data_IF_986776927406
#
_entry.id   IF_986776927406
#
_cell.length_a   1.000
_cell.length_b   1.000
_cell.length_c   1.000
_cell.angle_alpha   90.00
_cell.angle_beta   90.00
_cell.angle_gamma   90.00
#
_symmetry.space_group_name_H-M   'P 1'
#
loop_
_entity.id
_entity.type
_entity.pdbx_description
1 polymer ?
#
# COMPACT_ATOMS: atom_id res chain seq x y z
N UNK A 1 -24.21 -5.23 -11.54
CA UNK A 1 -22.74 -6.01 -11.05
C UNK A 1 -21.86 -4.98 -9.81
N UNK A 2 -21.66 -5.07 -8.60
CA UNK A 2 -21.17 -4.63 -7.62
C UNK A 2 -19.86 -4.60 -7.80
N UNK A 3 -18.91 -3.17 -7.33
CA UNK A 3 -17.32 -3.75 -7.08
C UNK A 3 -17.00 -4.10 -6.21
N UNK A 4 -16.90 -5.24 -5.56
CA UNK A 4 -16.96 -5.79 -4.41
C UNK A 4 -16.97 -7.33 -4.89
N UNK A 5 -15.53 -7.77 -3.98
CA UNK A 5 -15.31 -8.82 -4.48
C UNK A 5 -14.46 -9.87 -3.23
N UNK A 6 -14.81 -10.68 -2.83
CA UNK A 6 -14.14 -11.56 -1.85
C UNK A 6 -13.51 -12.74 -2.22
N UNK A 7 -11.73 -12.61 -1.63
CA UNK A 7 -10.81 -13.81 -1.34
C UNK A 7 -11.14 -15.06 -1.33
N UNK A 8 -11.16 -15.97 -2.35
CA UNK A 8 -11.25 -17.80 -1.70
C UNK A 8 -10.25 -18.03 -2.33
N UNK A 9 -10.11 -19.44 -1.78
CA UNK A 9 -9.07 -20.26 -2.00
C UNK A 9 -10.01 -21.93 -3.27
N UNK A 10 -9.30 -21.74 -3.97
CA UNK A 10 -9.65 -23.36 -5.00
C UNK A 10 -9.01 -24.27 -4.56
N UNK A 11 -9.32 -25.40 -4.73
CA UNK A 11 -8.63 -26.79 -4.81
C UNK A 11 -7.17 -26.50 -5.52
N UNK A 12 -6.30 -27.30 -5.87
CA UNK A 12 -5.17 -27.24 -6.54
C UNK A 12 -5.29 -27.78 -7.67
N UNK A 13 -6.24 -28.70 -7.47
CA UNK A 13 -6.40 -29.17 -8.96
C UNK A 13 -7.17 -28.53 -10.15
N UNK A 14 -7.94 -27.41 -9.66
CA UNK A 14 -8.76 -26.38 -10.30
C UNK A 14 -7.65 -24.76 -10.11
N UNK A 15 -6.35 -25.12 -10.12
CA UNK A 15 -5.70 -23.94 -10.13
C UNK A 15 -5.55 -23.35 -11.73
N UNK A 16 -5.48 -22.30 -12.03
CA UNK A 16 -5.27 -21.75 -13.12
C UNK A 16 -4.34 -20.43 -13.13
N UNK A 17 -4.18 -19.88 -13.91
CA UNK A 17 -3.10 -18.98 -13.99
C UNK A 17 -3.81 -17.41 -13.65
N UNK A 18 -2.63 -16.99 -13.10
CA UNK A 18 -3.03 -15.33 -12.30
C UNK A 18 -2.98 -14.33 -13.29
N UNK A 19 -4.01 -13.54 -13.68
CA UNK A 19 -4.19 -13.15 -14.63
C UNK A 19 -2.82 -11.71 -14.90
N UNK A 20 -2.25 -11.21 -13.91
CA UNK A 20 -1.23 -10.35 -14.07
C UNK A 20 0.38 -11.28 -14.77
N UNK A 21 0.46 -12.20 -13.55
CA UNK A 21 1.92 -12.87 -14.05
C UNK A 21 1.86 -14.00 -14.64
N UNK A 22 0.56 -14.53 -15.14
CA UNK A 22 0.95 -15.97 -15.54
C UNK A 22 1.15 -16.86 -14.75
N UNK A 23 1.59 -16.98 -13.34
CA UNK A 23 1.86 -18.00 -12.77
C UNK A 23 0.88 -18.63 -12.35
N UNK A 24 0.86 -19.98 -12.11
CA UNK A 24 -0.33 -21.13 -11.43
C UNK A 24 -0.53 -20.15 -9.93
N UNK A 25 -2.13 -20.09 -9.91
CA UNK A 25 -2.59 -19.71 -8.89
C UNK A 25 -3.89 -20.44 -8.33
N UNK A 26 -4.12 -20.78 -6.99
CA UNK A 26 -5.25 -21.17 -6.11
C UNK A 26 -6.20 -20.11 -5.56
N UNK A 27 -5.42 -18.79 -5.53
CA UNK A 27 -6.45 -17.54 -5.04
C UNK A 27 -7.35 -17.42 -5.90
N UNK A 28 -8.59 -17.10 -5.90
CA UNK A 28 -9.43 -16.71 -6.65
C UNK A 28 -10.10 -15.40 -5.80
N UNK A 29 -10.69 -14.30 -7.13
CA UNK A 29 -11.41 -13.16 -6.30
C UNK A 29 -12.84 -13.72 -6.85
N UNK A 30 -14.34 -13.77 -6.28
CA UNK A 30 -15.36 -13.87 -6.17
C UNK A 30 -15.77 -13.18 -5.87
N UNK A 31 -16.72 -12.43 -6.82
CA UNK A 31 -18.07 -11.53 -6.79
C UNK A 31 -19.49 -12.00 -6.56
N UNK A 32 -20.02 -11.43 -5.32
CA UNK A 32 -21.33 -11.90 -5.36
C UNK A 32 -22.20 -11.61 -6.11
N UNK A 33 -22.36 -10.64 -6.24
CA UNK A 33 -23.47 -9.99 -7.32
C UNK A 33 -23.30 -10.53 -8.85
N UNK A 34 -22.35 -10.31 -9.30
CA UNK A 34 -22.27 -11.01 -10.34
C UNK A 34 -21.38 -12.25 -11.26
N UNK A 35 -21.15 -13.32 -10.80
CA UNK A 35 -20.94 -14.61 -11.50
C UNK A 35 -19.59 -14.26 -11.54
N UNK A 36 -19.01 -13.07 -11.66
CA UNK A 36 -17.20 -13.20 -11.70
C UNK A 36 -16.43 -13.50 -10.72
N UNK A 37 -15.44 -14.32 -11.19
CA UNK A 37 -14.46 -14.51 -10.76
C UNK A 37 -13.35 -14.08 -11.61
N UNK A 38 -12.12 -14.42 -10.37
CA UNK A 38 -10.43 -13.49 -11.13
C UNK A 38 -9.52 -14.42 -10.41
N UNK A 39 -8.61 -15.21 -11.27
CA UNK A 39 -7.59 -15.85 -10.54
C UNK A 39 -6.38 -15.08 -10.53
N UNK A 40 -6.22 -14.65 -9.09
CA UNK A 40 -4.57 -14.00 -8.92
C UNK A 40 -3.52 -14.42 -7.66
N UNK A 41 -2.54 -13.94 -7.80
CA UNK A 41 -1.94 -14.62 -6.95
C UNK A 41 -1.76 -13.40 -5.69
N UNK A 42 -1.30 -14.00 -4.56
CA UNK A 42 -1.23 -12.91 -3.23
C UNK A 42 -0.37 -12.16 -3.52
N UNK A 43 0.62 -12.48 -4.09
CA UNK A 43 1.94 -10.94 -4.34
C UNK A 43 1.41 -9.94 -5.04
N UNK A 44 0.07 -10.69 -6.12
CA UNK A 44 -0.43 -9.12 -6.97
C UNK A 44 -1.79 -8.52 -6.03
N UNK A 45 -2.16 -8.99 -4.77
CA UNK A 45 -3.21 -8.91 -4.14
C UNK A 45 -2.81 -7.64 -3.50
N UNK A 46 -1.47 -8.23 -2.49
CA UNK A 46 -1.04 -7.07 -1.78
C UNK A 46 -0.15 -6.19 -2.24
N UNK A 47 0.53 -5.91 -3.40
CA UNK A 47 1.59 -5.05 -4.07
C UNK A 47 1.12 -4.46 -5.17
N UNK A 48 -0.26 -4.25 -5.66
CA UNK A 48 -0.13 -3.82 -6.79
C UNK A 48 -1.95 -3.22 -6.58
N UNK A 49 -1.81 -1.92 -6.21
CA UNK A 49 -3.38 -0.90 -6.00
C UNK A 49 -3.55 -0.67 -7.18
N UNK A 50 -3.30 -1.10 -8.34
CA UNK A 50 -3.82 -0.30 -9.53
C UNK A 50 -4.86 -1.39 -9.79
N UNK A 51 -4.87 -2.60 -9.16
CA UNK A 51 -5.19 -3.54 -9.85
C UNK A 51 -6.31 -3.83 -9.03
N UNK A 52 -6.57 -3.74 -7.20
CA UNK A 52 -7.13 -4.20 -5.90
C UNK A 52 -7.18 -3.25 -5.02
N UNK A 53 -7.84 -2.58 -4.42
CA UNK A 53 -7.60 -2.53 -2.98
C UNK A 53 -8.82 -2.97 -1.71
N UNK A 54 -7.62 -3.42 -1.05
CA UNK A 54 -8.54 -4.22 0.03
C UNK A 54 -9.69 -3.26 0.92
N UNK A 55 -10.64 -4.39 0.67
CA UNK A 55 -11.54 -3.06 1.45
C UNK A 55 -11.48 -3.73 3.33
N UNK A 56 -10.94 -3.20 4.13
CA UNK A 56 -10.92 -2.93 5.56
C UNK A 56 -12.29 -2.71 6.20
N UNK A 57 -12.53 -2.76 7.56
CA UNK A 57 -13.51 -3.09 8.63
C UNK A 57 -12.83 -1.62 8.97
N UNK A 58 -14.33 -1.00 9.89
CA UNK A 58 -13.70 0.15 10.92
C UNK A 58 -12.57 -0.30 11.98
N UNK A 59 -13.19 -1.26 12.23
CA UNK A 59 -12.41 -1.85 13.42
C UNK A 59 -10.50 -1.86 13.45
N UNK A 60 -10.17 -1.95 11.39
CA UNK A 60 -8.89 -1.74 11.24
C UNK A 60 -8.65 -0.70 11.71
N UNK A 61 -9.19 0.48 10.70
CA UNK A 61 -9.31 2.17 10.52
C UNK A 61 -9.22 2.63 12.70
N UNK A 62 -10.00 2.06 13.17
CA UNK A 62 -9.49 2.11 14.16
C UNK A 62 -7.84 2.35 14.98
N UNK A 63 -7.79 0.38 15.21
CA UNK A 63 -6.48 -0.17 15.36
C UNK A 63 -5.38 0.88 14.60
N UNK A 64 -5.38 1.36 13.36
CA UNK A 64 -3.92 2.02 12.72
C UNK A 64 -4.04 3.28 13.69
N UNK A 65 -5.35 4.13 13.69
CA UNK A 65 -5.75 5.22 14.23
C UNK A 65 -4.81 5.37 15.95
N UNK A 66 -4.98 4.39 16.56
CA UNK A 66 -4.67 3.96 17.43
C UNK A 66 -3.13 3.64 17.80
N UNK A 67 -2.93 3.27 16.58
CA UNK A 67 -1.33 2.68 16.60
C UNK A 67 -0.50 4.13 16.24
N UNK A 68 -1.26 5.09 15.62
CA UNK A 68 -0.60 6.02 15.11
C UNK A 68 -0.38 7.55 16.59
N UNK A 69 -1.80 7.39 17.22
CA UNK A 69 -1.49 8.00 18.50
C UNK A 69 -0.67 7.44 19.95
N UNK A 70 -0.83 6.19 19.42
CA UNK A 70 0.34 6.11 20.86
C UNK A 70 1.68 6.08 20.23
N UNK A 71 2.24 6.06 19.24
CA UNK A 71 3.55 6.24 18.48
C UNK A 71 3.67 7.26 18.71
N UNK A 72 2.63 9.03 18.58
CA UNK A 72 2.83 9.97 19.18
C UNK A 72 2.83 10.59 19.80
N UNK A 73 2.15 9.45 21.00
CA UNK A 73 2.16 9.67 22.38
C UNK A 73 3.89 9.37 22.71
N UNK A 74 4.35 8.36 22.44
CA UNK A 74 5.43 7.96 22.17
C UNK A 74 6.74 8.93 22.33
N UNK A 75 6.81 9.13 21.20
CA UNK A 75 7.76 10.28 20.14
C UNK A 75 7.92 11.74 21.17
N UNK A 76 6.94 12.14 21.63
CA UNK A 76 6.48 13.34 22.81
C UNK A 76 6.93 13.24 24.34
N UNK A 77 7.06 11.82 24.44
CA UNK A 77 6.71 11.76 26.27
C UNK A 77 8.62 11.23 26.23
N UNK A 78 9.35 10.64 24.70
CA UNK A 78 10.25 10.13 24.84
C UNK A 78 11.72 11.86 24.61
N UNK A 79 10.77 12.66 23.97
CA UNK A 79 11.20 14.02 23.25
C UNK A 79 11.51 14.71 24.24
N UNK A 80 10.41 14.94 25.46
CA UNK A 80 10.23 15.85 26.59
C UNK A 80 11.45 15.55 27.62
N UNK A 81 11.56 13.99 27.73
CA UNK A 81 12.14 13.25 28.95
C UNK A 81 13.10 13.40 28.44
N UNK A 82 14.11 13.38 27.01
CA UNK A 82 15.07 13.13 26.16
C UNK A 82 16.16 15.12 26.69
N UNK A 83 16.75 15.51 27.77
CA UNK A 83 17.84 16.81 27.63
C UNK A 83 18.48 15.93 27.16
N UNK A 84 18.85 14.90 26.25
CA UNK A 84 19.86 14.97 25.55
C UNK A 84 19.89 15.28 24.17
N UNK A 85 18.46 15.97 23.65
CA UNK A 85 18.08 16.62 22.41
C UNK A 85 18.49 17.64 21.90
N UNK A 86 19.15 18.67 23.06
CA UNK A 86 19.89 19.99 22.66
C UNK A 86 21.45 19.65 22.20
N UNK A 87 21.91 18.42 22.55
CA UNK A 87 23.48 17.54 21.58
C UNK A 87 23.44 18.03 20.29
N UNK A 88 22.58 17.47 19.45
CA UNK A 88 22.87 17.86 18.24
C UNK A 88 22.90 18.95 17.30
N UNK A 89 21.65 19.75 17.64
CA UNK A 89 21.35 21.30 17.72
C UNK A 89 22.75 22.23 18.05
N UNK A 90 23.11 21.98 19.23
CA UNK A 90 24.40 22.42 19.60
C UNK A 90 25.59 22.23 18.67
N UNK A 91 25.77 20.91 18.10
CA UNK A 91 26.72 20.74 17.62
C UNK A 91 27.05 21.31 16.12
N UNK A 92 25.44 21.17 15.41
CA UNK A 92 25.52 22.11 14.17
C UNK A 92 25.55 23.72 14.35
N UNK A 93 25.10 24.08 15.22
CA UNK A 93 25.21 25.53 15.65
C UNK A 93 26.82 25.90 15.51
N UNK A 94 27.10 24.70 16.63
CA UNK A 94 28.93 25.26 16.83
C UNK A 94 29.42 24.96 15.28
N UNK A 95 29.14 24.22 14.49
CA UNK A 95 29.89 23.67 13.30
C UNK A 95 29.86 25.28 12.34
N UNK A 96 28.59 25.69 12.11
CA UNK A 96 28.31 26.81 11.72
C UNK A 96 28.77 28.17 12.18
N UNK A 97 28.83 28.32 13.41
CA UNK A 97 29.35 29.71 14.22
C UNK A 97 30.91 29.67 13.97
N UNK A 98 31.73 28.47 13.86
CA UNK A 98 33.14 28.44 14.05
C UNK A 98 33.76 28.53 12.67
N UNK A 99 32.84 28.37 11.27
CA UNK A 99 32.98 28.86 9.75
C UNK A 99 33.21 30.17 9.58
N UNK A 100 32.17 30.95 10.68
CA UNK A 100 31.93 32.86 10.69
C UNK A 100 32.91 33.41 11.17
N UNK A 101 33.99 32.81 12.18
CA UNK A 101 34.81 33.34 13.06
C UNK A 101 36.03 33.16 12.03
N UNK A 102 36.45 32.12 11.36
CA UNK A 102 37.67 31.85 10.51
C UNK A 102 37.65 32.68 9.42
N UNK A 103 36.60 33.40 8.60
CA UNK A 103 37.00 34.23 7.76
C UNK A 103 36.73 35.69 7.92
N UNK A 104 37.08 36.25 9.15
CA UNK A 104 37.16 37.59 9.44
C UNK A 104 38.27 37.50 10.39
N UNK A 105 39.73 37.89 10.25
CA UNK A 105 41.02 38.54 10.55
C UNK A 105 41.75 38.45 10.35
N UNK A 106 43.01 39.40 9.68
CA UNK A 106 44.42 40.43 10.07
C UNK A 106 43.32 41.91 9.05
N UNK A 107 44.86 42.44 9.03
CA UNK A 107 45.22 43.26 10.55
C UNK A 107 44.95 44.66 10.95
N UNK A 108 45.08 44.89 12.03
CA UNK A 108 45.41 46.78 12.64
C UNK A 108 44.93 46.38 14.20
N UNK A 109 46.69 46.06 15.19
CA UNK A 109 47.61 47.13 15.23
C UNK A 109 46.85 48.11 16.61
N UNK A 110 47.07 47.99 17.46
CA UNK A 110 47.80 48.81 18.64
C UNK A 110 47.43 48.22 20.26
N UNK A 111 48.74 48.18 20.47
CA UNK A 111 49.11 48.30 22.52
C UNK A 111 48.49 47.18 23.44
N UNK A 112 49.09 46.53 24.00
CA UNK A 112 50.20 46.26 25.16
C UNK A 112 49.58 46.94 26.23
N UNK A 113 49.23 46.27 26.96
CA UNK A 113 50.10 46.16 28.42
C UNK A 113 50.03 45.60 29.25
N UNK A 114 50.91 44.39 29.97
CA UNK A 114 50.83 43.54 30.78
C UNK A 114 50.46 44.16 32.37
N UNK A 115 50.00 42.58 33.15
CA UNK A 115 50.39 42.55 34.33
C UNK A 115 48.63 41.68 34.72
N UNK A 116 48.78 41.29 35.64
CA UNK A 116 49.65 39.96 36.34
C UNK A 116 48.60 38.77 37.02
N UNK A 117 49.49 37.79 37.14
CA UNK A 117 49.16 36.52 37.62
C UNK A 117 48.68 36.56 39.30
N UNK A 118 47.60 36.21 39.84
CA UNK A 118 48.31 35.18 40.93
C UNK A 118 47.51 33.84 40.70
N UNK A 119 48.32 32.80 40.89
CA UNK A 119 48.33 31.42 41.95
C UNK A 119 47.93 31.21 43.10
N UNK A 120 47.34 30.20 43.38
CA UNK A 120 47.32 29.43 44.82
C UNK A 120 45.74 30.09 45.74
N UNK A 121 44.53 29.07 46.57
CA UNK A 121 44.97 27.55 46.69
C UNK A 121 44.08 26.92 46.51
N UNK A 122 44.26 25.78 46.77
CA UNK A 122 43.42 24.84 47.28
C UNK A 122 42.27 24.92 48.00
N UNK A 123 40.93 23.96 47.62
CA UNK A 123 40.08 23.37 49.04
C UNK A 123 38.99 22.33 48.60
N UNK A 124 38.85 21.21 47.82
CA UNK A 124 38.47 20.04 48.46
C UNK A 124 36.85 20.37 48.68
N UNK A 125 35.93 19.86 47.64
CA UNK A 125 34.77 19.07 48.29
C UNK A 125 33.98 18.58 47.00
N UNK A 126 34.28 17.15 46.98
CA UNK A 126 33.29 16.21 45.69
C UNK A 126 31.77 16.63 45.92
N UNK A 127 31.42 16.98 44.40
CA UNK A 127 29.92 16.55 44.41
C UNK A 127 30.28 16.35 43.16
N UNK A 128 30.10 14.16 43.43
CA UNK A 128 29.33 13.28 42.98
C UNK A 128 28.46 13.79 41.60
N UNK A 129 28.90 13.07 40.50
CA UNK A 129 28.02 13.42 39.26
C UNK A 129 26.96 12.38 39.32
N UNK A 130 25.78 13.18 39.98
CA UNK A 130 24.69 13.40 40.25
C UNK A 130 24.04 12.47 39.07
N UNK A 131 24.15 11.79 38.23
CA UNK A 131 23.27 10.92 37.54
C UNK A 131 21.49 11.54 37.37
N UNK A 132 21.03 12.44 36.54
CA UNK A 132 20.29 12.73 36.56
C UNK A 132 19.08 11.33 36.78
N UNK A 133 18.51 10.21 37.72
CA UNK A 133 17.70 9.57 37.84
C UNK A 133 16.39 9.79 37.50
N UNK A 134 15.85 9.56 35.98
CA UNK A 134 15.10 9.07 35.23
C UNK A 134 13.73 8.65 36.04
N UNK A 135 13.03 9.92 36.32
CA UNK A 135 11.90 9.24 37.17
C UNK A 135 11.30 7.91 37.14
N UNK A 136 10.90 6.87 38.14
CA UNK A 136 10.43 5.31 37.62
C UNK A 136 9.09 5.75 37.22
N UNK A 137 8.21 6.48 37.67
CA UNK A 137 6.82 6.85 36.97
C UNK A 137 7.30 7.33 35.60
N UNK A 138 7.86 7.81 34.79
CA UNK A 138 8.20 8.44 33.34
C UNK A 138 8.95 6.90 32.64
N UNK A 139 9.38 6.33 33.30
CA UNK A 139 9.50 5.23 32.63
C UNK A 139 9.19 3.64 32.54
N UNK A 140 7.75 3.81 33.61
CA UNK A 140 6.73 2.97 33.60
C UNK A 140 5.59 3.80 32.34
N UNK A 141 5.51 4.82 32.18
CA UNK A 141 4.21 5.77 31.27
C UNK A 141 5.26 5.45 29.97
N UNK A 142 6.54 5.25 29.82
CA UNK A 142 7.04 4.66 28.46
C UNK A 142 6.62 3.48 28.26
N UNK A 143 7.10 2.46 28.99
CA UNK A 143 6.80 1.24 28.96
C UNK A 143 4.97 0.65 28.75
N UNK A 144 4.40 1.11 29.70
CA UNK A 144 3.08 0.96 29.20
C UNK A 144 2.57 1.60 27.75
N UNK A 145 2.98 2.58 27.40
CA UNK A 145 2.40 3.24 26.10
C UNK A 145 2.79 2.36 25.06
N UNK A 146 3.84 2.02 25.12
CA UNK A 146 4.56 0.62 24.75
C UNK A 146 4.03 -0.62 23.77
N UNK A 147 3.39 -0.87 25.10
CA UNK A 147 2.72 -2.19 25.28
C UNK A 147 1.23 -2.20 24.57
N UNK A 148 0.98 -1.05 24.56
CA UNK A 148 -0.27 0.00 24.27
C UNK A 148 -0.03 -0.28 22.60
N UNK A 149 1.89 0.09 22.19
CA UNK A 149 1.61 0.09 20.60
C UNK A 149 1.70 -0.86 20.38
N UNK A 150 2.19 -2.07 20.74
CA UNK A 150 2.67 -3.22 20.73
C UNK A 150 1.22 -4.20 20.35
N UNK A 151 0.20 -4.02 21.35
CA UNK A 151 -0.95 -4.60 21.59
C UNK A 151 -1.97 -3.94 20.11
N UNK A 152 -1.67 -2.47 19.62
CA UNK A 152 -2.63 -1.89 18.59
C UNK A 152 -2.01 -2.87 17.84
N UNK A 153 -0.76 -2.57 17.52
CA UNK A 153 0.54 -2.99 15.81
C UNK A 153 -0.16 -4.35 15.80
N UNK A 154 -0.12 -5.45 16.75
CA UNK A 154 -0.56 -6.72 16.65
C UNK A 154 -2.08 -6.78 16.14
N UNK A 155 -3.57 -6.40 16.69
CA UNK A 155 -4.51 -5.82 16.61
C UNK A 155 -4.75 -5.67 15.23
N UNK A 156 -3.76 -4.53 14.54
CA UNK A 156 -3.96 -4.11 13.01
C UNK A 156 -3.05 -5.62 12.12
N UNK A 157 -2.31 -6.03 12.45
CA UNK A 157 -1.54 -6.98 11.83
C UNK A 157 -2.25 -8.24 11.56
N UNK A 158 -3.11 -8.69 12.51
CA UNK A 158 -4.39 -9.56 12.38
C UNK A 158 -5.49 -9.06 11.82
N UNK A 159 -6.38 -8.17 12.04
CA UNK A 159 -7.22 -7.71 11.18
C UNK A 159 -7.06 -7.48 9.34
N UNK A 160 -5.49 -7.22 9.24
CA UNK A 160 -4.85 -7.12 7.83
C UNK A 160 -4.93 -8.53 7.50
N UNK A 161 -4.39 -9.45 7.95
CA UNK A 161 -4.11 -10.95 7.62
C UNK A 161 -5.50 -11.44 7.73
N UNK A 162 -6.82 -11.29 8.06
CA UNK A 162 -8.22 -11.92 7.99
C UNK A 162 -9.14 -11.06 7.20
N UNK A 163 -8.77 -9.83 6.55
CA UNK A 163 -8.97 -9.14 6.05
C UNK A 163 -9.12 -10.15 4.28
N UNK A 164 -10.71 -10.61 4.10
CA UNK A 164 -10.66 -11.47 2.26
C UNK A 164 -11.73 -10.49 1.20
N UNK A 165 -11.97 -9.34 1.66
CA UNK A 165 -12.72 -8.30 1.10
C UNK A 165 -11.89 -7.13 0.23
N UNK A 166 -12.15 -6.92 -0.96
CA UNK A 166 -11.73 -6.41 -1.71
C UNK A 166 -12.09 -5.93 -2.80
N UNK A 167 -12.27 -4.60 -3.46
CA UNK A 167 -12.36 -3.61 -4.78
C UNK A 167 -11.36 -3.44 -5.66
N UNK A 168 -11.72 -3.85 -6.95
CA UNK A 168 -11.05 -3.85 -8.28
C UNK A 168 -10.83 -2.16 -8.68
N UNK A 169 -9.62 -1.75 -9.10
CA UNK A 169 -10.07 -0.34 -9.47
C UNK A 169 -10.91 -0.06 -10.68
N UNK A 170 -11.58 1.24 -10.47
CA UNK A 170 -12.69 1.66 -11.06
C UNK A 170 -11.95 1.18 -13.00
N UNK A 171 -11.09 1.12 -13.12
CA UNK A 171 -10.40 0.99 -14.74
C UNK A 171 -11.00 -0.42 -15.16
N UNK A 172 -10.14 -1.31 -14.04
CA UNK A 172 -10.32 -2.22 -14.14
C UNK A 172 -11.57 -3.11 -14.36
N UNK A 173 -12.45 -2.62 -13.46
CA UNK A 173 -13.98 -2.93 -12.81
C UNK A 173 -14.87 -2.48 -14.64
N UNK A 174 -15.13 -1.11 -15.11
CA UNK A 174 -15.20 -0.73 -15.89
C UNK A 174 -14.87 -1.94 -17.40
N UNK A 175 -13.59 -2.19 -17.34
CA UNK A 175 -13.35 -2.72 -18.79
C UNK A 175 -13.98 -4.60 -18.82
N UNK A 176 -14.27 -4.75 -17.02
CA UNK A 176 -14.87 -6.03 -17.12
C UNK A 176 -16.21 -6.11 -17.45
N UNK A 177 -16.93 -4.76 -17.07
CA UNK A 177 -18.15 -4.55 -16.92
C UNK A 177 -18.73 -4.26 -18.57
N UNK A 178 -17.67 -3.79 -19.41
CA UNK A 178 -17.45 -3.67 -21.12
C UNK A 178 -17.76 -4.70 -21.52
N UNK A 179 -16.29 -5.55 -21.25
CA UNK A 179 -16.13 -6.82 -21.89
C UNK A 179 -17.85 -8.25 -22.12
N UNK A 180 -18.04 -7.84 -20.45
CA UNK A 180 -19.40 -8.69 -19.78
C UNK A 180 -20.51 -8.20 -21.22
N UNK A 181 -21.04 -6.92 -21.58
CA UNK A 181 -22.00 -6.57 -21.98
C UNK A 181 -21.27 -6.95 -23.77
N UNK A 182 -20.70 -6.93 -23.79
CA UNK A 182 -20.13 -7.36 -25.50
C UNK A 182 -20.12 -8.53 -25.78
N UNK A 183 -19.55 -9.33 -24.24
CA UNK A 183 -20.15 -11.25 -24.43
C UNK A 183 -21.38 -11.34 -25.06
N UNK A 184 -22.53 -10.59 -23.66
CA UNK A 184 -23.85 -10.87 -24.02
C UNK A 184 -24.74 -10.73 -25.58
N UNK A 185 -23.73 -9.37 -26.08
CA UNK A 185 -24.32 -9.01 -27.65
C UNK A 185 -23.77 -9.56 -28.62
N UNK A 186 -22.74 -10.01 -28.51
CA UNK A 186 -22.17 -11.42 -29.03
C UNK A 186 -22.98 -12.60 -29.04
N UNK A 187 -22.97 -13.17 -28.13
CA UNK A 187 -23.70 -14.16 -27.94
C UNK A 187 -25.61 -14.13 -28.63
N UNK A 188 -26.10 -12.91 -28.23
CA UNK A 188 -27.49 -12.54 -28.86
C UNK A 188 -27.57 -12.81 -30.02
N UNK A 189 -26.12 -11.90 -30.93
CA UNK A 189 -26.36 -11.80 -32.31
C UNK A 189 -25.80 -13.29 -32.91
N UNK A 190 -25.52 -13.92 -32.33
CA UNK A 190 -24.63 -15.64 -32.58
C UNK A 190 -26.45 -16.08 -32.54
N UNK A 191 -26.95 -15.79 -31.88
CA UNK A 191 -28.45 -16.85 -31.69
C UNK A 191 -29.07 -16.22 -32.90
N UNK A 192 -29.48 -14.74 -33.08
CA UNK A 192 -30.51 -14.29 -33.97
C UNK A 192 -29.79 -14.60 -35.07
N UNK A 193 -28.58 -15.00 -35.92
CA UNK A 193 -28.11 -15.27 -36.64
C UNK A 193 -28.30 -17.26 -37.27
N UNK A 194 -28.57 -18.01 -35.86
CA UNK A 194 -28.67 -19.35 -35.89
C UNK A 194 -30.38 -19.44 -36.52
N UNK A 195 -30.70 -18.58 -35.63
CA UNK A 195 -32.53 -18.42 -35.63
C UNK A 195 -32.44 -18.23 -37.21
N UNK A 196 -32.16 -16.86 -37.62
CA UNK A 196 -31.96 -16.58 -39.48
C UNK A 196 -31.91 -17.77 -40.20
N UNK A 197 -30.75 -18.55 -40.27
CA UNK A 197 -30.40 -20.04 -40.88
C UNK A 197 -31.29 -20.88 -40.70
N UNK A 198 -31.50 -21.34 -39.30
CA UNK A 198 -32.80 -22.08 -39.07
C UNK A 198 -34.05 -21.86 -39.88
N UNK A 199 -34.83 -20.65 -40.26
CA UNK A 199 -35.64 -20.36 -40.71
C UNK A 199 -35.97 -19.82 -42.10
N UNK A 200 -34.88 -20.31 -42.97
CA UNK A 200 -34.85 -20.07 -44.41
C UNK A 200 -35.22 -21.64 -45.12
N UNK A 201 -36.66 -21.75 -45.57
CA UNK A 201 -36.89 -22.87 -45.67
C UNK A 201 -36.13 -23.37 -47.62
N UNK A 202 -35.65 -24.27 -47.88
CA UNK A 202 -34.55 -24.41 -48.55
C UNK A 202 -35.76 -24.63 -50.21
N UNK A 203 -37.05 -24.88 -50.31
CA UNK A 203 -37.55 -24.24 -51.07
C UNK A 203 -38.25 -22.64 -51.37
N UNK A 204 -37.99 -21.95 -51.23
CA UNK A 204 -38.26 -20.64 -50.75
C UNK A 204 -37.00 -20.17 -51.39
N UNK A 205 -35.25 -20.46 -51.07
CA UNK A 205 -34.74 -20.40 -51.51
C UNK A 205 -34.36 -20.18 -53.42
N UNK A 206 -34.69 -21.85 -53.25
CA UNK A 206 -34.96 -22.36 -54.60
C UNK A 206 -35.45 -21.17 -55.41
N UNK A 207 -37.06 -21.18 -55.31
CA UNK A 207 -37.77 -20.21 -55.51
C UNK A 207 -37.85 -18.93 -56.54
N UNK A 208 -36.71 -18.13 -55.30
CA UNK A 208 -36.21 -17.01 -55.34
C UNK A 208 -35.02 -16.35 -56.61
N UNK A 209 -34.01 -17.28 -55.84
CA UNK A 209 -32.98 -17.74 -56.69
C UNK A 209 -32.62 -18.39 -57.40
N UNK A 210 -33.07 -18.32 -58.94
CA UNK A 210 -32.57 -18.93 -60.53
C UNK A 210 -30.86 -19.31 -60.76
N UNK A 211 -30.57 -19.78 -60.23
CA UNK A 211 -28.84 -20.12 -60.45
C UNK A 211 -28.56 -20.26 -61.76
N UNK A 212 -27.68 -19.86 -62.66
CA UNK A 212 -27.41 -20.05 -63.99
C UNK A 212 -27.26 -21.51 -63.85
N UNK A 213 -27.12 -22.38 -64.88
CA UNK A 213 -27.10 -23.68 -64.73
C UNK A 213 -25.33 -24.07 -65.59
N UNK A 214 -24.62 -24.81 -64.82
CA UNK A 214 -23.33 -24.88 -65.41
C UNK A 214 -23.43 -25.29 -66.59
N UNK A 215 -22.61 -24.91 -67.45
CA UNK A 215 -22.89 -25.63 -69.14
C UNK A 215 -22.34 -27.24 -68.69
N UNK A 216 -22.97 -27.67 -69.41
CA UNK A 216 -22.55 -29.25 -70.14
C UNK A 216 -21.91 -29.32 -70.89
N UNK A 217 -20.58 -28.91 -71.04
CA UNK A 217 -19.49 -29.48 -72.28
C UNK A 217 -19.83 -31.50 -72.15
N UNK A 218 -20.49 -31.12 -73.02
CA UNK A 218 -20.75 -32.72 -74.06
C UNK A 218 -19.64 -32.72 -75.02
N UNK A 219 -18.48 -33.55 -74.36
CA UNK A 219 -17.65 -33.85 -75.17
C UNK A 219 -18.05 -34.56 -76.02
N UNK A 220 -18.27 -34.56 -77.05
CA UNK A 220 -18.35 -35.36 -78.51
C UNK A 220 -17.16 -36.37 -79.15
#
# INVERSE_FOLDING_TARGET
MNNEYIKRRVATKDSQLCMICQKPTTTVLFNQSGQDWIYTCELHLQNNPQFVTPSYSQEYHDAVENCKNNREALTKLKNNNSTDSSSWDTWVNRLFTKKQENDKAKPKESEILNSELPTNTRDDKGSNPTNPAKSPDIQSQINDLQGQYDAALEKMLTLQKSNKSFKLSDKMFALRLENRREKQRAQERKRREEENYSNTDPEQMQSQFSFPEVPKNVLK
#
